data_IF_390448641745
#
_entry.id   IF_390448641745
#
_cell.length_a   1.000
_cell.length_b   1.000
_cell.length_c   1.000
_cell.angle_alpha   90.00
_cell.angle_beta   90.00
_cell.angle_gamma   90.00
#
_symmetry.space_group_name_H-M   'P 1'
#
loop_
_entity.id
_entity.type
_entity.pdbx_description
1 polymer ?
#
# COMPACT_ATOMS: atom_id res chain seq x y z
N UNK A 1 17.96 6.12 22.81
CA UNK A 1 17.04 6.64 23.80
C UNK A 1 16.31 7.50 22.53
N UNK A 2 16.70 8.68 22.18
CA UNK A 2 16.57 9.11 21.37
C UNK A 2 15.74 9.22 19.78
N UNK A 3 15.95 8.03 19.10
CA UNK A 3 15.37 7.37 17.90
C UNK A 3 13.92 6.29 18.95
N UNK A 4 14.21 5.42 19.96
CA UNK A 4 13.20 5.52 20.89
C UNK A 4 11.75 6.46 20.74
N UNK A 5 12.51 7.15 21.66
CA UNK A 5 11.00 8.97 21.69
C UNK A 5 10.72 9.02 20.33
N UNK A 6 11.62 9.31 19.58
CA UNK A 6 11.15 9.81 18.01
C UNK A 6 9.96 8.73 17.23
N UNK A 7 10.45 7.43 17.37
CA UNK A 7 9.84 6.46 16.77
C UNK A 7 8.66 6.20 17.34
N UNK A 8 8.13 6.49 18.66
CA UNK A 8 7.18 6.44 19.85
C UNK A 8 6.09 8.00 19.88
N UNK A 9 7.05 8.51 19.08
CA UNK A 9 6.06 9.67 18.85
C UNK A 9 5.10 9.75 17.21
N UNK A 10 5.91 8.87 16.61
CA UNK A 10 4.99 8.55 14.95
C UNK A 10 3.87 7.99 15.29
N UNK A 11 4.05 6.90 16.31
CA UNK A 11 3.16 5.64 16.76
C UNK A 11 3.52 4.49 17.05
N UNK A 12 4.56 3.95 16.78
CA UNK A 12 5.33 2.86 17.01
C UNK A 12 5.65 2.26 18.39
N UNK A 13 6.04 1.40 18.52
CA UNK A 13 6.11 0.84 19.95
C UNK A 13 7.57 0.14 19.84
N UNK A 14 8.61 1.01 20.18
CA UNK A 14 10.07 1.20 20.82
C UNK A 14 10.28 -0.32 20.79
N UNK A 15 9.41 -1.31 21.83
CA UNK A 15 9.70 -2.32 22.18
C UNK A 15 9.73 -3.56 21.07
N UNK A 16 8.97 -3.06 20.02
CA UNK A 16 8.92 -4.09 18.83
C UNK A 16 9.80 -3.82 18.10
N UNK A 17 10.91 -3.27 18.24
CA UNK A 17 11.71 -2.56 16.45
C UNK A 17 13.25 -3.02 17.44
N UNK A 18 13.67 -3.80 16.86
CA UNK A 18 15.24 -4.44 16.83
C UNK A 18 15.88 -2.71 16.63
N UNK A 19 17.16 -3.23 17.65
CA UNK A 19 18.17 -1.70 17.38
C UNK A 19 19.75 -2.55 17.11
N UNK A 20 19.87 -2.55 15.89
CA UNK A 20 21.49 -3.14 15.54
C UNK A 20 22.82 -2.16 15.25
N UNK A 21 23.32 -2.08 15.74
CA UNK A 21 24.69 -1.40 15.73
C UNK A 21 25.35 -1.82 14.63
N UNK A 22 25.49 -1.40 13.66
CA UNK A 22 26.00 -1.80 12.26
C UNK A 22 27.05 -0.85 11.93
N UNK A 23 28.33 -1.39 11.18
CA UNK A 23 28.66 -1.09 9.83
C UNK A 23 28.71 -1.64 8.38
N UNK A 24 28.03 -0.87 8.01
CA UNK A 24 27.85 -1.01 6.35
C UNK A 24 29.08 -1.47 5.46
N UNK A 25 29.84 -0.50 6.05
CA UNK A 25 31.23 -0.58 5.21
C UNK A 25 32.38 -1.84 5.02
N UNK A 26 32.46 -1.89 6.59
CA UNK A 26 33.18 -2.66 7.45
C UNK A 26 32.84 -4.71 7.55
N UNK A 27 31.37 -4.52 7.59
CA UNK A 27 30.43 -5.35 7.87
C UNK A 27 30.10 -5.66 9.33
N UNK A 28 30.37 -4.97 9.99
CA UNK A 28 30.02 -5.34 11.75
C UNK A 28 28.70 -5.57 11.87
N UNK A 29 28.27 -6.46 12.61
CA UNK A 29 27.09 -6.99 13.04
C UNK A 29 26.47 -6.97 11.96
N UNK A 30 26.99 -6.86 10.43
CA UNK A 30 26.08 -7.35 9.31
C UNK A 30 25.51 -8.48 9.19
N UNK A 31 26.08 -9.83 9.20
CA UNK A 31 25.88 -10.93 9.33
C UNK A 31 26.45 -11.79 10.36
N UNK A 32 27.77 -11.81 10.77
CA UNK A 32 28.09 -12.18 11.62
C UNK A 32 28.23 -10.66 13.16
N UNK A 33 28.35 -11.30 14.22
CA UNK A 33 29.12 -10.45 15.65
C UNK A 33 29.82 -9.73 15.29
N UNK A 34 30.38 -8.44 15.36
CA UNK A 34 31.52 -8.05 15.42
C UNK A 34 32.15 -7.78 16.56
N UNK A 35 33.81 -8.44 16.63
CA UNK A 35 34.87 -8.14 17.82
C UNK A 35 35.01 -6.64 18.23
N UNK A 36 34.48 -5.60 17.82
CA UNK A 36 34.70 -4.21 18.26
C UNK A 36 33.35 -4.17 18.98
N UNK A 37 32.66 -4.33 19.12
CA UNK A 37 31.49 -4.44 20.09
C UNK A 37 31.00 -5.37 20.84
N UNK A 38 32.02 -5.51 21.72
CA UNK A 38 31.88 -6.69 23.12
C UNK A 38 31.10 -6.12 23.81
N UNK A 39 30.64 -4.45 23.60
CA UNK A 39 29.74 -3.86 25.02
C UNK A 39 27.91 -4.54 24.96
N UNK A 40 27.95 -4.79 23.33
CA UNK A 40 27.01 -4.71 23.18
C UNK A 40 26.21 -6.40 23.15
N UNK A 41 25.05 -6.89 23.74
CA UNK A 41 24.61 -7.51 23.99
C UNK A 41 23.90 -8.46 23.33
N UNK A 42 23.64 -7.85 22.29
CA UNK A 42 22.26 -8.57 21.10
C UNK A 42 21.03 -6.85 21.30
N UNK A 43 20.21 -7.56 20.82
CA UNK A 43 18.97 -6.65 20.53
C UNK A 43 17.74 -7.67 20.80
N UNK A 44 16.46 -6.91 21.27
CA UNK A 44 15.83 -7.46 21.67
C UNK A 44 14.24 -7.17 21.24
N UNK A 45 13.09 -7.37 20.78
CA UNK A 45 11.71 -7.55 20.34
C UNK A 45 10.93 -7.83 20.83
N UNK A 46 9.82 -7.50 21.79
CA UNK A 46 8.65 -7.80 22.76
C UNK A 46 7.66 -7.33 21.71
N UNK A 47 6.79 -8.62 21.30
CA UNK A 47 5.65 -8.52 20.90
C UNK A 47 4.28 -9.29 21.13
N UNK A 48 3.10 -9.54 20.54
CA UNK A 48 1.96 -10.22 21.47
C UNK A 48 2.35 -11.49 20.46
N UNK A 49 2.79 -11.67 18.92
CA UNK A 49 3.47 -12.60 18.18
C UNK A 49 4.05 -13.88 18.34
N UNK A 50 4.92 -13.02 19.33
CA UNK A 50 6.19 -13.98 19.66
C UNK A 50 7.57 -12.81 19.94
N UNK A 51 8.17 -12.67 21.00
CA UNK A 51 9.51 -12.32 21.09
C UNK A 51 10.41 -12.80 20.28
N UNK A 52 11.17 -11.74 20.09
CA UNK A 52 12.71 -12.60 19.41
C UNK A 52 13.72 -11.51 19.65
N UNK A 53 15.34 -11.85 19.60
CA UNK A 53 16.29 -11.62 20.34
C UNK A 53 17.39 -11.78 18.94
N UNK A 54 18.31 -11.26 18.91
CA UNK A 54 20.01 -11.46 18.12
C UNK A 54 20.97 -10.52 18.27
N UNK A 55 21.76 -10.44 17.62
CA UNK A 55 22.98 -9.85 17.65
C UNK A 55 23.12 -8.78 15.92
N UNK A 56 23.11 -9.65 14.98
CA UNK A 56 23.40 -9.22 13.98
C UNK A 56 21.67 -8.63 13.11
N UNK A 57 22.10 -7.91 12.07
CA UNK A 57 21.25 -7.21 11.23
C UNK A 57 20.36 -8.28 10.50
N UNK A 58 20.96 -9.66 10.02
CA UNK A 58 20.62 -10.69 9.32
C UNK A 58 19.56 -11.26 10.25
N UNK A 59 20.09 -11.54 11.15
CA UNK A 59 18.98 -12.16 12.46
C UNK A 59 17.44 -11.05 12.82
N UNK A 60 18.06 -10.18 12.81
CA UNK A 60 16.87 -8.49 12.99
C UNK A 60 15.76 -8.66 11.58
N UNK A 61 15.90 -9.15 11.08
CA UNK A 61 15.71 -9.27 9.20
C UNK A 61 15.01 -10.86 9.11
N UNK A 62 15.52 -11.80 9.63
CA UNK A 62 14.48 -12.87 9.55
C UNK A 62 13.48 -12.72 11.04
N UNK A 63 13.59 -12.33 12.26
CA UNK A 63 12.75 -12.70 12.90
C UNK A 63 11.30 -11.40 12.44
N UNK A 64 11.40 -10.56 11.19
CA UNK A 64 10.41 -10.43 10.88
C UNK A 64 8.82 -11.51 10.72
N UNK A 65 7.57 -11.48 10.73
CA UNK A 65 6.79 -11.86 11.14
C UNK A 65 6.40 -11.77 9.65
N UNK A 66 6.32 -12.78 8.93
CA UNK A 66 5.84 -12.73 7.41
C UNK A 66 4.37 -12.45 7.59
N UNK A 67 4.00 -11.54 7.00
CA UNK A 67 2.64 -10.80 6.85
C UNK A 67 1.35 -12.15 6.02
N UNK A 68 0.57 -11.92 7.07
CA UNK A 68 -0.46 -13.02 6.45
C UNK A 68 -1.06 -12.59 5.04
N UNK A 69 -0.89 -13.47 4.34
CA UNK A 69 -1.06 -13.02 2.95
C UNK A 69 -2.87 -12.53 2.57
N UNK A 70 -3.97 -11.64 2.30
CA UNK A 70 -4.93 -11.66 1.99
C UNK A 70 -5.69 -12.63 1.32
N UNK A 71 -5.56 -13.59 1.36
CA UNK A 71 -6.05 -14.37 0.27
C UNK A 71 -7.61 -14.93 0.23
N UNK A 72 -8.11 -14.90 1.15
CA UNK A 72 -9.65 -14.89 1.56
C UNK A 72 -10.50 -13.93 1.15
N UNK A 73 -10.07 -12.47 1.05
CA UNK A 73 -10.24 -11.59 0.35
C UNK A 73 -10.81 -11.27 -0.80
N UNK A 74 -11.59 -10.27 -1.45
CA UNK A 74 -12.04 -10.17 -3.00
C UNK A 74 -10.23 -9.52 -3.62
N UNK A 75 -10.47 -10.46 -4.96
CA UNK A 75 -9.01 -9.99 -6.05
C UNK A 75 -9.68 -8.59 -6.15
N UNK A 76 -8.23 -7.72 -5.97
CA UNK A 76 -7.58 -6.75 -5.97
C UNK A 76 -6.57 -6.45 -6.58
N UNK A 77 -6.09 -5.96 -7.89
CA UNK A 77 -5.04 -6.04 -8.90
C UNK A 77 -4.77 -4.87 -9.26
N UNK A 78 -4.22 -3.32 -8.86
CA UNK A 78 -3.83 -2.13 -9.36
C UNK A 78 -3.07 -2.35 -10.64
N UNK A 79 -3.29 -1.82 -11.64
CA UNK A 79 -2.72 -1.92 -12.73
C UNK A 79 -1.11 -1.16 -12.90
N UNK A 80 -0.02 -1.57 -13.02
CA UNK A 80 1.21 -1.14 -13.06
C UNK A 80 1.48 -0.18 -14.77
N UNK A 81 0.98 -1.44 -15.53
CA UNK A 81 1.05 -1.05 -17.23
C UNK A 81 0.05 -2.33 -17.82
N UNK A 82 0.06 -1.68 -19.15
CA UNK A 82 -0.73 -2.24 -20.01
C UNK A 82 0.30 -2.83 -21.21
N UNK A 83 0.10 -3.73 -21.72
CA UNK A 83 1.22 -4.07 -23.11
C UNK A 83 0.58 -4.33 -24.11
N UNK A 84 0.47 -4.39 -25.26
CA UNK A 84 -0.08 -5.06 -26.55
C UNK A 84 1.44 -6.07 -27.11
N UNK A 85 0.88 -7.22 -26.95
CA UNK A 85 2.01 -8.58 -27.26
C UNK A 85 1.04 -8.74 -28.73
N UNK A 86 1.97 -8.91 -29.17
CA UNK A 86 1.96 -9.66 -30.90
C UNK A 86 1.73 -11.08 -30.86
N UNK A 87 0.30 -11.61 -31.57
CA UNK A 87 0.32 -12.98 -31.49
C UNK A 87 -0.45 -13.25 -29.95
N UNK A 88 -0.28 -12.49 -28.45
CA UNK A 88 -1.55 -12.53 -27.34
C UNK A 88 -2.39 -11.63 -27.25
N UNK A 89 -1.94 -10.57 -27.63
CA UNK A 89 -3.71 -9.56 -27.16
C UNK A 89 -2.99 -8.75 -26.42
N UNK A 90 -3.79 -8.76 -25.34
CA UNK A 90 -3.87 -7.04 -24.34
C UNK A 90 -3.19 -7.73 -23.15
N UNK A 91 -2.18 -7.31 -22.65
CA UNK A 91 -1.91 -7.58 -21.44
C UNK A 91 -1.52 -6.84 -20.56
N UNK A 92 -2.02 -7.04 -19.21
CA UNK A 92 -1.92 -6.05 -18.18
C UNK A 92 -1.00 -6.12 -17.35
N UNK A 93 -0.46 -5.40 -16.34
CA UNK A 93 0.24 -6.24 -15.26
C UNK A 93 0.73 -5.23 -14.37
N UNK A 94 0.31 -6.44 -12.94
CA UNK A 94 0.13 -5.71 -11.73
C UNK A 94 0.38 -5.97 -10.49
N UNK A 95 1.03 -6.30 -9.34
CA UNK A 95 0.79 -6.74 -8.30
C UNK A 95 -0.90 -6.86 -7.94
N UNK A 96 -1.05 -8.71 -7.08
CA UNK A 96 -2.21 -9.32 -6.20
C UNK A 96 -1.89 -8.68 -5.23
N UNK A 97 -3.08 -7.48 -4.56
CA UNK A 97 -2.90 -6.98 -3.52
C UNK A 97 -3.73 -7.81 -2.45
N UNK A 98 -4.47 -8.16 -3.18
CA UNK A 98 -5.82 -9.21 -1.91
C UNK A 98 -5.91 -10.01 -2.83
N UNK A 99 -6.99 -11.27 -2.71
CA UNK A 99 -7.20 -12.43 -3.28
C UNK A 99 -6.56 -13.25 -3.86
N UNK A 100 -6.92 -14.29 -5.02
CA UNK A 100 -6.28 -14.60 -5.93
C UNK A 100 -6.64 -14.46 -7.30
N UNK A 101 -5.80 -14.57 -8.57
CA UNK A 101 -6.00 -14.38 -9.98
C UNK A 101 -5.60 -15.77 -10.59
N UNK A 102 -6.53 -16.49 -10.92
CA UNK A 102 -6.50 -17.51 -11.86
C UNK A 102 -6.82 -17.00 -13.51
N UNK A 103 -6.20 -18.34 -14.05
CA UNK A 103 -6.52 -18.12 -15.83
C UNK A 103 -8.60 -18.63 -15.53
N UNK A 104 -9.12 -18.50 -16.40
CA UNK A 104 -10.60 -18.66 -16.41
C UNK A 104 -11.16 -17.72 -15.64
N UNK A 105 -10.71 -17.41 -14.50
CA UNK A 105 -11.19 -15.74 -14.32
C UNK A 105 -11.89 -15.01 -14.64
N UNK A 106 -13.35 -14.36 -14.68
CA UNK A 106 -14.12 -13.00 -15.13
C UNK A 106 -13.27 -12.15 -14.25
N UNK A 107 -12.81 -11.40 -15.06
CA UNK A 107 -12.66 -10.26 -13.75
C UNK A 107 -13.27 -8.78 -14.85
N UNK A 108 -12.98 -7.65 -13.26
CA UNK A 108 -14.02 -6.55 -14.02
C UNK A 108 -12.73 -5.28 -13.44
N UNK A 109 -12.63 -4.77 -14.49
CA UNK A 109 -11.49 -3.38 -14.57
C UNK A 109 -12.33 -2.09 -13.91
N UNK A 110 -12.13 -1.63 -12.67
CA UNK A 110 -12.55 0.02 -12.03
C UNK A 110 -11.38 1.24 -12.88
N UNK A 111 -12.16 2.24 -13.04
CA UNK A 111 -13.43 2.46 -13.00
C UNK A 111 -13.87 2.36 -14.39
N UNK A 112 -13.42 1.60 -15.31
CA UNK A 112 -13.89 1.50 -16.77
C UNK A 112 -15.02 0.77 -17.33
N UNK A 113 -14.90 -0.09 -15.86
CA UNK A 113 -16.10 -1.03 -15.83
C UNK A 113 -16.14 -2.32 -17.16
N UNK A 114 -15.06 -2.42 -17.13
CA UNK A 114 -14.92 -3.06 -18.76
C UNK A 114 -14.54 -4.96 -17.95
N UNK A 115 -15.40 -5.73 -18.49
CA UNK A 115 -15.85 -7.32 -18.11
C UNK A 115 -15.04 -8.31 -19.28
N UNK A 116 -14.32 -8.82 -18.29
CA UNK A 116 -13.28 -9.98 -19.33
C UNK A 116 -13.08 -11.10 -18.83
N UNK A 117 -12.60 -12.43 -19.34
CA UNK A 117 -11.90 -13.39 -19.06
C UNK A 117 -10.60 -12.95 -19.11
N UNK A 118 -9.88 -13.84 -17.93
CA UNK A 118 -8.32 -13.85 -17.88
C UNK A 118 -8.17 -14.98 -18.71
N UNK A 119 -6.97 -15.00 -19.84
CA UNK A 119 -6.46 -16.39 -20.30
C UNK A 119 -5.30 -17.03 -20.13
N UNK A 120 -4.79 -16.15 -18.91
CA UNK A 120 -3.02 -16.94 -18.88
C UNK A 120 -2.82 -15.87 -17.50
N UNK A 121 -1.76 -16.22 -16.93
CA UNK A 121 -1.23 -15.53 -15.84
C UNK A 121 -0.12 -15.81 -15.66
N UNK A 122 1.12 -14.60 -15.90
CA UNK A 122 2.61 -15.48 -16.05
C UNK A 122 3.24 -14.37 -14.80
N UNK A 123 4.73 -15.34 -14.81
CA UNK A 123 5.26 -13.89 -13.89
C UNK A 123 6.52 -14.91 -13.74
N UNK A 124 7.96 -13.64 -14.31
CA UNK A 124 9.20 -14.12 -14.92
C UNK A 124 9.32 -14.83 -15.95
N UNK A 125 8.14 -14.79 -16.68
CA UNK A 125 7.86 -15.62 -18.29
C UNK A 125 7.73 -17.39 -18.08
N UNK A 126 7.20 -17.53 -16.89
CA UNK A 126 6.01 -19.11 -16.60
C UNK A 126 4.91 -18.45 -16.09
N UNK A 127 4.99 -19.39 -16.66
CA UNK A 127 2.76 -19.51 -16.34
C UNK A 127 2.52 -20.25 -14.50
N UNK A 128 1.75 -19.28 -14.19
CA UNK A 128 0.99 -20.05 -13.36
C UNK A 128 -0.57 -20.25 -13.58
N UNK A 129 -0.24 -21.07 -12.33
CA UNK A 129 -1.94 -21.79 -12.05
C UNK A 129 -2.97 -21.03 -11.66
N UNK A 130 -2.10 -20.30 -10.38
CA UNK A 130 -2.98 -18.85 -9.71
C UNK A 130 -1.68 -18.17 -8.99
N UNK A 131 -2.15 -16.74 -8.81
CA UNK A 131 -1.87 -15.91 -8.57
C UNK A 131 -1.81 -15.42 -7.11
N UNK A 132 -1.17 -14.94 -6.16
CA UNK A 132 -1.12 -14.94 -4.17
C UNK A 132 -0.82 -13.62 -4.21
N UNK A 133 -1.72 -13.10 -3.06
CA UNK A 133 -1.30 -11.59 -2.79
C UNK A 133 0.46 -11.73 -2.63
N UNK A 134 0.78 -10.42 -2.89
CA UNK A 134 2.03 -10.30 -3.06
C UNK A 134 3.14 -10.29 -4.55
N UNK A 135 2.02 -11.09 -5.10
CA UNK A 135 2.83 -11.53 -6.66
C UNK A 135 2.77 -10.74 -7.55
N UNK A 136 3.53 -10.29 -8.60
CA UNK A 136 4.03 -9.16 -9.58
C UNK A 136 3.80 -10.31 -11.13
N UNK A 137 2.55 -9.69 -11.86
CA UNK A 137 2.24 -11.15 -12.54
C UNK A 137 1.65 -9.90 -14.14
N UNK A 138 1.71 -10.48 -15.33
CA UNK A 138 1.23 -10.49 -16.31
C UNK A 138 -0.09 -11.05 -16.39
N UNK A 139 -1.08 -10.89 -17.13
CA UNK A 139 -2.34 -11.77 -17.63
C UNK A 139 -3.24 -11.01 -18.63
N UNK A 140 -3.21 -12.38 -19.72
CA UNK A 140 -3.63 -11.93 -21.03
C UNK A 140 -5.72 -11.94 -21.08
N UNK A 141 -5.65 -10.60 -21.23
CA UNK A 141 -7.22 -10.91 -21.27
C UNK A 141 -7.98 -10.63 -22.72
N UNK A 142 -8.87 -11.45 -23.12
CA UNK A 142 -9.60 -11.26 -24.08
C UNK A 142 -10.61 -10.05 -24.72
N UNK A 143 -10.52 -9.71 -25.73
CA UNK A 143 -11.50 -8.71 -26.44
C UNK A 143 -11.80 -7.53 -25.44
N UNK A 144 -10.55 -7.22 -25.00
CA UNK A 144 -10.17 -5.54 -24.17
C UNK A 144 -8.54 -4.94 -25.15
N UNK A 145 -9.37 -3.66 -25.22
CA UNK A 145 -8.01 -2.98 -26.24
C UNK A 145 -6.87 -2.41 -25.21
N UNK A 146 -5.64 -1.70 -25.27
CA UNK A 146 -5.16 -1.68 -24.44
C UNK A 146 -5.18 -0.25 -24.27
N UNK A 147 -6.83 0.32 -24.94
CA UNK A 147 -6.92 1.88 -25.17
C UNK A 147 -8.26 2.06 -23.86
N UNK A 148 -8.81 0.71 -23.03
CA UNK A 148 -10.04 0.44 -22.16
C UNK A 148 -9.57 0.15 -20.96
N UNK A 149 -8.09 -0.01 -20.92
CA UNK A 149 -7.62 0.30 -19.33
C UNK A 149 -6.31 0.85 -19.43
N UNK A 150 -6.02 1.41 -17.96
CA UNK A 150 -4.82 1.84 -18.07
C UNK A 150 -4.28 1.59 -16.31
N UNK A 151 -2.50 2.20 -16.64
CA UNK A 151 -2.05 2.12 -15.27
C UNK A 151 -3.35 2.95 -14.28
N UNK A 152 -3.03 2.54 -12.89
CA UNK A 152 -4.57 3.10 -12.07
C UNK A 152 -5.61 2.50 -12.26
N UNK A 153 -6.37 1.74 -13.39
CA UNK A 153 -7.48 1.07 -13.10
C UNK A 153 -6.42 -0.26 -11.85
N UNK A 154 -8.14 -0.94 -11.52
CA UNK A 154 -7.83 -1.80 -10.55
C UNK A 154 -8.95 -2.86 -11.01
N UNK A 155 -7.96 -3.67 -11.66
CA UNK A 155 -9.08 -5.52 -11.71
C UNK A 155 -9.15 -6.21 -10.38
N UNK A 156 -10.79 -6.73 -10.55
CA UNK A 156 -11.14 -7.30 -9.41
C UNK A 156 -11.93 -8.80 -9.78
N UNK A 157 -12.26 -9.58 -9.30
CA UNK A 157 -13.16 -10.76 -9.67
C UNK A 157 -14.80 -10.15 -10.09
N UNK A 158 -15.50 -10.19 -11.06
CA UNK A 158 -16.49 -10.04 -11.57
C UNK A 158 -17.48 -10.21 -10.31
N UNK A 159 -17.19 -11.56 -9.84
CA UNK A 159 -18.14 -12.50 -9.12
C UNK A 159 -18.03 -12.42 -7.43
N UNK A 160 -17.01 -11.46 -7.20
CA UNK A 160 -16.74 -11.58 -5.72
C UNK A 160 -16.35 -10.30 -5.27
N UNK A 161 -17.21 -9.29 -5.42
CA UNK A 161 -16.96 -7.85 -4.75
C UNK A 161 -16.57 -7.07 -6.02
N UNK A 162 -17.19 -7.20 -7.25
CA UNK A 162 -16.33 -6.18 -8.52
C UNK A 162 -15.87 -4.85 -7.97
N UNK A 163 -14.67 -4.32 -8.17
CA UNK A 163 -13.82 -3.29 -7.82
C UNK A 163 -14.72 -1.68 -9.01
N UNK A 164 -15.36 -0.71 -7.70
CA UNK A 164 -16.49 0.39 -8.59
C UNK A 164 -15.61 1.47 -8.59
N UNK A 165 -15.88 2.67 -9.42
CA UNK A 165 -15.88 3.91 -8.72
C UNK A 165 -16.26 4.38 -7.84
N UNK A 166 -15.02 5.19 -7.11
CA UNK A 166 -15.81 6.10 -6.07
C UNK A 166 -15.64 7.22 -6.55
N UNK A 167 -17.13 8.10 -6.78
CA UNK A 167 -17.61 9.08 -6.72
C UNK A 167 -17.44 10.37 -5.74
N UNK A 168 -16.98 9.58 -4.20
CA UNK A 168 -16.40 10.38 -3.08
C UNK A 168 -15.74 9.57 -2.44
N UNK A 169 -15.03 9.88 -1.66
CA UNK A 169 -14.63 9.06 -0.17
C UNK A 169 -13.81 9.76 0.72
N UNK A 170 -14.12 9.51 2.42
CA UNK A 170 -13.68 10.42 3.36
C UNK A 170 -12.43 9.33 3.78
N UNK A 171 -11.39 10.56 4.36
CA UNK A 171 -10.20 9.83 4.63
C UNK A 171 -9.83 10.75 6.11
N UNK A 172 -8.92 9.68 6.76
CA UNK A 172 -8.36 10.51 7.36
C UNK A 172 -6.94 10.97 7.03
N UNK A 173 -6.78 12.12 7.46
CA UNK A 173 -5.67 13.09 6.60
C UNK A 173 -5.07 13.23 8.09
N UNK A 174 -3.44 13.54 7.51
CA UNK A 174 -2.27 13.82 8.51
C UNK A 174 -1.57 15.36 7.77
N UNK A 175 -1.84 16.30 7.77
CA UNK A 175 -0.94 17.11 7.32
C UNK A 175 0.62 17.24 7.85
N UNK A 176 1.43 16.95 7.02
CA UNK A 176 2.53 17.05 7.08
C UNK A 176 3.71 18.55 6.57
N UNK A 177 4.42 18.65 7.24
CA UNK A 177 4.88 20.03 7.16
C UNK A 177 5.04 20.55 5.93
N UNK A 178 4.36 21.60 5.71
CA UNK A 178 3.64 22.76 4.70
C UNK A 178 3.39 23.44 4.96
N UNK A 179 4.26 25.03 4.00
CA UNK A 179 3.91 26.62 4.73
C UNK A 179 2.46 26.87 4.58
N UNK A 180 1.98 26.71 3.90
CA UNK A 180 0.41 27.06 3.71
C UNK A 180 -0.45 26.30 5.24
N UNK A 181 -1.58 27.03 4.53
CA UNK A 181 -3.30 26.80 5.52
C UNK A 181 -4.19 26.06 4.17
N UNK A 182 -4.63 24.81 4.55
CA UNK A 182 -5.48 24.22 3.55
C UNK A 182 -6.63 24.28 3.95
N UNK A 183 -7.74 24.75 3.11
CA UNK A 183 -9.24 24.80 3.23
C UNK A 183 -9.67 23.65 2.09
N UNK A 184 -11.04 23.92 2.28
CA UNK A 184 -11.94 23.90 1.77
C UNK A 184 -12.07 24.26 0.21
N UNK A 185 -11.93 22.92 -1.00
CA UNK A 185 -11.56 23.20 -2.15
C UNK A 185 -10.15 23.07 -2.72
N UNK A 186 -9.18 23.09 -1.35
CA UNK A 186 -7.70 22.45 -2.86
C UNK A 186 -7.92 21.17 -2.88
N UNK A 187 -7.03 21.03 -4.44
CA UNK A 187 -6.58 19.74 -5.18
C UNK A 187 -5.47 19.29 -5.32
N UNK A 188 -5.08 18.66 -4.28
CA UNK A 188 -3.73 18.23 -4.54
C UNK A 188 -3.84 16.71 -5.41
N UNK A 189 -3.06 16.49 -6.13
CA UNK A 189 -2.59 15.46 -6.75
C UNK A 189 -2.25 14.51 -5.68
N UNK A 190 -3.17 13.27 -5.16
CA UNK A 190 -2.92 11.64 -4.96
C UNK A 190 -2.38 10.56 -5.51
N UNK A 191 -1.57 10.03 -5.09
CA UNK A 191 -1.03 8.87 -5.07
C UNK A 191 -1.88 7.68 -3.75
N UNK A 192 -2.42 6.85 -4.98
CA UNK A 192 -3.30 6.36 -4.36
C UNK A 192 -3.08 4.64 -5.03
N UNK A 193 -2.56 3.36 -4.59
CA UNK A 193 -2.22 2.38 -5.09
C UNK A 193 -1.64 2.61 -6.29
N UNK A 194 -1.71 2.65 -7.81
CA UNK A 194 -0.96 2.70 -8.97
C UNK A 194 -1.39 3.99 -9.56
N UNK A 195 -2.66 4.82 -9.11
CA UNK A 195 -3.50 5.82 -9.48
C UNK A 195 -2.78 7.48 -9.03
N UNK A 196 -2.62 7.79 -10.13
CA UNK A 196 -2.51 9.46 -9.42
C UNK A 196 -3.00 10.58 -10.08
N UNK A 197 -4.18 10.93 -9.39
CA UNK A 197 -4.94 11.93 -9.66
C UNK A 197 -5.68 12.84 -8.85
N UNK A 198 -6.01 13.82 -9.56
CA UNK A 198 -6.10 15.32 -8.14
C UNK A 198 -7.56 14.75 -7.45
N UNK A 199 -7.52 15.13 -6.50
CA UNK A 199 -8.39 15.08 -5.92
C UNK A 199 -9.18 16.15 -4.73
N UNK A 200 -10.13 16.50 -5.02
CA UNK A 200 -10.80 18.15 -4.49
C UNK A 200 -11.23 17.20 -2.98
N UNK A 201 -10.59 18.23 -1.88
CA UNK A 201 -10.47 18.57 -0.57
C UNK A 201 -12.63 19.10 -0.44
N UNK A 202 -13.45 18.23 -0.76
CA UNK A 202 -14.64 18.90 -0.97
C UNK A 202 -15.06 19.58 0.48
N UNK A 203 -14.92 18.80 1.48
CA UNK A 203 -15.51 18.75 2.86
C UNK A 203 -14.37 18.66 4.08
N UNK A 204 -14.21 19.78 4.50
CA UNK A 204 -13.27 19.05 5.95
C UNK A 204 -14.29 19.04 7.13
N UNK A 205 -14.66 17.77 7.07
CA UNK A 205 -15.43 17.44 8.23
C UNK A 205 -15.12 17.18 9.45
N UNK A 206 -14.12 17.24 10.27
CA UNK A 206 -13.51 16.88 11.27
C UNK A 206 -12.24 17.25 11.14
N UNK A 207 -11.72 17.49 12.88
CA UNK A 207 -10.18 17.96 13.15
C UNK A 207 -10.42 16.99 14.22
N UNK A 208 -9.30 16.28 14.14
CA UNK A 208 -8.63 15.02 15.34
C UNK A 208 -7.55 15.06 15.99
N UNK A 209 -7.29 14.67 17.30
CA UNK A 209 -6.13 14.47 17.86
C UNK A 209 -5.15 13.22 17.15
N UNK A 210 -4.76 13.40 16.28
CA UNK A 210 -3.62 12.46 15.46
C UNK A 210 -2.93 11.01 16.14
N UNK A 211 -3.25 11.10 17.70
CA UNK A 211 -2.62 10.27 18.45
C UNK A 211 -4.37 9.20 18.51
N UNK A 212 -4.75 9.72 19.62
CA UNK A 212 -6.10 9.00 20.09
C UNK A 212 -7.18 8.81 19.33
N UNK A 213 -7.69 10.02 17.58
CA UNK A 213 -8.48 9.79 16.98
C UNK A 213 -9.68 10.98 17.70
N UNK A 214 -8.99 11.29 18.53
CA UNK A 214 -10.33 11.75 19.73
C UNK A 214 -10.86 13.38 18.61
N UNK A 215 -11.92 13.50 18.59
CA UNK A 215 -12.45 14.68 17.74
C UNK A 215 -11.95 16.08 18.63
N UNK A 216 -11.75 17.01 17.77
CA UNK A 216 -11.33 18.63 18.80
C UNK A 216 -11.93 19.62 17.70
N UNK A 217 -12.78 19.24 17.02
CA UNK A 217 -13.59 20.40 16.13
C UNK A 217 -14.50 20.04 14.91
N UNK A 218 -15.65 20.37 14.83
CA UNK A 218 -16.40 20.13 13.53
C UNK A 218 -16.35 21.04 12.74
N UNK A 219 -16.48 20.42 11.47
CA UNK A 219 -16.66 21.39 10.30
C UNK A 219 -15.17 22.64 10.04
N UNK A 220 -13.61 22.57 10.41
CA UNK A 220 -12.58 23.11 10.64
C UNK A 220 -12.47 24.22 9.27
N UNK A 221 -12.37 25.32 9.33
CA UNK A 221 -12.27 26.78 8.67
C UNK A 221 -10.94 26.09 7.73
N UNK A 222 -10.14 25.77 7.91
CA UNK A 222 -8.72 25.10 7.57
C UNK A 222 -8.11 24.36 8.34
N UNK A 223 -7.10 24.14 7.91
CA UNK A 223 -5.87 22.43 8.31
C UNK A 223 -4.55 22.96 7.90
N UNK A 224 -3.51 23.10 8.78
CA UNK A 224 -1.72 23.53 9.16
C UNK A 224 -1.24 22.03 9.25
N UNK A 225 -0.02 22.58 9.02
CA UNK A 225 1.10 21.24 9.76
C UNK A 225 0.97 21.16 11.39
N UNK A 226 0.84 19.26 11.27
CA UNK A 226 0.84 18.64 12.08
C UNK A 226 -0.79 17.96 12.79
N UNK A 227 -1.76 19.05 11.97
CA UNK A 227 -3.32 19.11 12.51
C UNK A 227 -3.59 17.59 11.69
N UNK A 228 -4.15 16.89 12.16
CA UNK A 228 -5.10 15.24 11.77
C UNK A 228 -6.65 15.97 11.29
N UNK A 229 -7.71 15.63 10.14
CA UNK A 229 -8.71 15.66 9.85
C UNK A 229 -9.19 14.73 9.48
N UNK A 230 -10.48 14.56 9.04
CA UNK A 230 -11.21 13.73 8.42
C UNK A 230 -11.94 14.56 7.29
N UNK A 231 -11.60 13.80 6.00
CA UNK A 231 -11.56 15.04 5.11
C UNK A 231 -12.82 13.99 3.86
N UNK A 232 -13.59 14.67 3.24
CA UNK A 232 -14.56 14.26 2.26
C UNK A 232 -13.80 15.25 0.85
N UNK A 233 -13.37 13.60 0.17
CA UNK A 233 -12.43 14.14 -1.31
C UNK A 233 -13.48 13.67 -2.91
N UNK A 234 -13.68 14.34 -3.50
CA UNK A 234 -13.69 14.09 -5.17
C UNK A 234 -12.60 13.84 -5.85
N UNK A 235 -12.48 12.95 -6.39
CA UNK A 235 -11.94 12.96 -7.52
C UNK A 235 -12.23 13.76 -8.78
N UNK A 236 -11.22 14.55 -9.42
CA UNK A 236 -11.02 15.12 -10.86
C UNK A 236 -11.24 13.79 -11.62
N UNK A 237 -11.12 12.94 -11.50
CA UNK A 237 -11.02 11.98 -12.79
C UNK A 237 -11.76 10.64 -12.38
N UNK A 238 -12.31 9.49 -13.19
CA UNK A 238 -12.61 8.22 -12.65
C UNK A 238 -11.38 7.85 -11.81
N UNK A 239 -11.65 7.18 -10.26
CA UNK A 239 -10.73 6.58 -9.72
C UNK A 239 -11.27 5.63 -9.34
N UNK A 240 -10.62 4.28 -8.94
CA UNK A 240 -11.24 3.17 -7.79
C UNK A 240 -10.06 3.68 -7.02
N UNK A 241 -10.74 3.31 -5.37
CA UNK A 241 -10.32 3.67 -4.09
C UNK A 241 -10.72 2.37 -3.85
N UNK A 242 -10.58 2.37 -2.27
CA UNK A 242 -10.89 1.36 -1.04
C UNK A 242 -10.79 2.33 -0.01
#
# INVERSE_FOLDING_TARGET
>A
KEVSAYIKKIGYNPATVAFVPISGWHGDNMLEPSTNMPWFKGWKVERKEGNASGTTLLEALDSILPPSRPTDKPLRLPLQDVYKIGGIGTVPVGRVETGTLKAGMVVTFAPSNVTTEVKSVEMHHETLAEALPGDNVGFNVKNVSVKDIRRGNVAGDSKSDPPQEAGSFTAQVIILNHPGQINAGYAPVLDCHTAHIACKFNELKEKIDRRSGKKLEDNPKSLKSGDAAIVDMIPGKPMCVE
#
